data_IF_771140387376
#
_entry.id   IF_771140387376
#
_cell.length_a   1.000
_cell.length_b   1.000
_cell.length_c   1.000
_cell.angle_alpha   90.00
_cell.angle_beta   90.00
_cell.angle_gamma   90.00
#
_symmetry.space_group_name_H-M   'P 1'
#
loop_
_entity.id
_entity.type
_entity.pdbx_description
1 polymer ?
#
# COMPACT_ATOMS: atom_id res chain seq x y z
N UNK A 1 -30.11 11.77 26.27
CA UNK A 1 -29.79 11.17 24.73
C UNK A 1 -29.01 10.68 23.96
N UNK A 2 -28.89 9.38 24.15
CA UNK A 2 -28.51 8.56 23.68
C UNK A 2 -27.83 8.51 21.77
N UNK A 3 -26.18 9.01 21.55
CA UNK A 3 -25.97 9.08 20.35
C UNK A 3 -25.76 7.74 19.67
N UNK A 4 -25.73 6.85 18.47
CA UNK A 4 -25.46 6.05 17.84
C UNK A 4 -24.78 5.95 17.72
N UNK A 5 -23.97 5.08 18.18
CA UNK A 5 -22.15 4.46 17.97
C UNK A 5 -22.39 3.84 16.18
N UNK A 6 -21.65 4.72 15.66
CA UNK A 6 -20.97 3.97 14.68
C UNK A 6 -20.55 2.57 14.73
N UNK A 7 -21.27 1.95 14.74
CA UNK A 7 -21.18 0.44 14.80
C UNK A 7 -20.82 0.05 12.92
N UNK A 8 -19.37 0.38 12.64
CA UNK A 8 -18.64 0.21 11.59
C UNK A 8 -18.73 -1.79 11.84
N UNK A 9 -19.20 -2.07 10.37
CA UNK A 9 -19.46 -3.58 10.74
C UNK A 9 -17.71 -4.18 10.37
N UNK A 10 -17.58 -4.98 11.78
CA UNK A 10 -16.71 -5.64 12.22
C UNK A 10 -16.29 -6.59 10.66
N UNK A 11 -16.65 -6.85 10.39
CA UNK A 11 -16.57 -7.89 8.94
C UNK A 11 -16.37 -6.94 7.96
N UNK A 12 -16.45 -5.76 7.96
CA UNK A 12 -16.07 -4.59 6.95
C UNK A 12 -14.96 -3.82 6.89
N UNK A 13 -14.84 -3.73 8.65
CA UNK A 13 -13.16 -3.54 8.96
C UNK A 13 -12.16 -4.47 8.91
N UNK A 14 -12.07 -5.78 9.22
CA UNK A 14 -11.66 -6.73 8.97
C UNK A 14 -11.19 -7.38 7.17
N UNK A 15 -12.07 -6.99 6.20
CA UNK A 15 -11.80 -7.10 4.84
C UNK A 15 -11.37 -6.21 4.51
N UNK A 16 -11.30 -4.65 5.12
CA UNK A 16 -10.51 -3.84 4.94
C UNK A 16 -9.04 -3.36 5.21
N UNK A 17 -8.59 -4.53 6.11
CA UNK A 17 -7.16 -5.03 6.87
C UNK A 17 -7.12 -5.95 5.87
N UNK A 18 -7.68 -6.98 6.08
CA UNK A 18 -7.29 -7.76 5.01
C UNK A 18 -6.83 -7.48 3.77
N UNK A 19 -7.69 -6.65 2.86
CA UNK A 19 -6.87 -6.39 1.51
C UNK A 19 -6.11 -5.23 1.71
N UNK A 20 -5.83 -4.23 3.12
CA UNK A 20 -4.40 -3.57 3.47
C UNK A 20 -3.34 -4.26 3.62
N UNK A 21 -3.01 -5.75 4.17
CA UNK A 21 -1.92 -6.68 4.31
C UNK A 21 -1.45 -7.29 3.11
N UNK A 22 -2.54 -7.38 2.13
CA UNK A 22 -1.96 -8.16 1.01
C UNK A 22 -1.48 -7.36 0.01
N UNK A 23 -1.51 -5.34 0.21
CA UNK A 23 -1.29 -4.31 -0.88
C UNK A 23 0.33 -4.70 -0.02
N UNK A 24 0.78 -4.63 0.95
CA UNK A 24 1.87 -4.63 1.81
C UNK A 24 2.73 -5.77 1.09
N UNK A 25 2.12 -7.38 0.99
CA UNK A 25 3.21 -8.78 1.04
C UNK A 25 3.15 -8.40 -1.01
N UNK A 26 1.70 -7.97 -1.41
CA UNK A 26 2.44 -7.83 -3.09
C UNK A 26 3.45 -7.11 -3.23
N UNK A 27 3.39 -6.12 -2.71
CA UNK A 27 4.53 -5.09 -3.18
C UNK A 27 6.34 -5.51 -2.55
N UNK A 28 5.64 -6.21 -1.56
CA UNK A 28 7.09 -6.53 -0.65
C UNK A 28 7.42 -7.40 -1.43
N UNK A 29 7.04 -8.08 -2.16
CA UNK A 29 6.72 -9.96 -2.89
C UNK A 29 7.76 -9.29 -4.25
N UNK A 30 7.05 -8.85 -4.64
CA UNK A 30 7.48 -7.38 -6.08
C UNK A 30 9.43 -7.19 -5.85
N UNK A 31 9.83 -6.43 -5.29
CA UNK A 31 10.76 -5.92 -4.36
C UNK A 31 11.55 -7.52 -3.99
N UNK A 32 11.22 -8.03 -3.53
CA UNK A 32 12.03 -9.14 -3.03
C UNK A 32 12.60 -10.36 -4.50
N UNK A 33 11.35 -10.22 -5.68
CA UNK A 33 11.86 -10.57 -6.76
C UNK A 33 12.50 -9.67 -7.42
N UNK A 34 12.92 -9.12 -7.24
CA UNK A 34 14.37 -7.86 -7.65
C UNK A 34 13.26 -6.49 -8.47
N UNK A 35 11.95 -6.62 -8.54
CA UNK A 35 11.57 -5.37 -9.03
C UNK A 35 11.15 -4.28 -8.28
N UNK A 36 11.10 -2.97 -8.88
CA UNK A 36 10.84 -1.68 -8.00
C UNK A 36 9.63 -1.11 -7.91
N UNK A 37 8.95 -2.37 -7.43
CA UNK A 37 7.86 -2.31 -6.42
C UNK A 37 6.59 -1.69 -7.26
N UNK A 38 5.20 -1.72 -7.24
CA UNK A 38 3.89 -2.27 -7.97
C UNK A 38 3.02 -0.64 -8.59
N UNK A 39 2.76 -0.41 -9.66
CA UNK A 39 1.93 0.20 -9.97
C UNK A 39 0.67 -0.08 -9.25
N UNK A 40 -0.15 1.19 -9.47
CA UNK A 40 -1.59 1.42 -8.63
C UNK A 40 -2.65 0.26 -9.74
N UNK A 41 -2.17 0.17 -11.03
CA UNK A 41 -2.94 -0.69 -12.08
C UNK A 41 -2.76 -1.93 -11.80
N UNK A 42 -1.42 -2.43 -11.55
CA UNK A 42 -0.68 -3.74 -11.19
C UNK A 42 -1.57 -4.14 -9.69
N UNK A 43 -1.97 -3.33 -8.80
CA UNK A 43 -2.04 -4.07 -7.36
C UNK A 43 -3.62 -3.92 -7.54
N UNK A 44 -4.26 -3.03 -8.34
CA UNK A 44 -5.78 -2.85 -8.84
C UNK A 44 -6.25 -4.23 -9.18
N UNK A 45 -5.45 -4.72 -10.27
CA UNK A 45 -5.48 -5.87 -11.21
C UNK A 45 -5.51 -7.53 -10.07
N UNK A 46 -3.93 -7.27 -9.30
CA UNK A 46 -4.18 -8.17 -8.62
C UNK A 46 -5.15 -8.84 -7.23
N UNK A 47 -5.06 -7.58 -6.59
CA UNK A 47 -6.34 -7.67 -5.40
C UNK A 47 -7.89 -7.54 -5.88
N UNK A 48 -8.56 -7.51 -7.54
CA UNK A 48 -9.42 -7.25 -8.07
C UNK A 48 -10.13 -6.35 -7.79
N UNK A 49 -9.75 -5.49 -7.71
CA UNK A 49 -10.46 -4.48 -6.94
C UNK A 49 -10.18 -2.82 -8.22
N UNK A 50 -11.58 -2.30 -7.85
CA UNK A 50 -11.63 -0.84 -8.49
C UNK A 50 -9.85 0.12 -8.13
N UNK A 51 -9.93 1.38 -8.86
CA UNK A 51 -8.66 2.11 -8.66
C UNK A 51 -9.27 2.80 -7.72
N UNK A 52 -10.53 3.85 -7.09
CA UNK A 52 -11.05 4.50 -5.96
C UNK A 52 -10.99 3.47 -5.01
N UNK A 53 -11.09 2.21 -4.94
CA UNK A 53 -11.02 2.06 -3.57
C UNK A 53 -9.59 1.80 -3.22
N UNK A 54 -8.77 0.82 -3.95
CA UNK A 54 -7.45 0.70 -3.87
C UNK A 54 -6.66 2.42 -3.29
N UNK A 55 -7.31 3.43 -4.00
CA UNK A 55 -6.80 4.44 -3.14
C UNK A 55 -7.06 5.25 -1.96
N UNK A 56 -8.25 4.34 -1.97
CA UNK A 56 -8.66 4.59 0.19
C UNK A 56 -7.63 3.53 0.44
N UNK A 57 -7.46 2.33 0.23
CA UNK A 57 -6.47 1.33 1.11
C UNK A 57 -4.98 2.04 1.18
N UNK A 58 -4.25 2.83 0.09
CA UNK A 58 -3.03 3.07 0.04
C UNK A 58 -3.23 4.12 0.90
N UNK A 59 -4.18 5.43 0.64
CA UNK A 59 -4.26 6.75 1.57
C UNK A 59 -3.74 6.32 3.20
N UNK A 60 -4.37 5.07 3.53
CA UNK A 60 -4.11 4.44 4.82
C UNK A 60 -2.89 3.79 5.18
N UNK A 61 -2.50 3.41 4.08
CA UNK A 61 -1.25 3.19 4.22
C UNK A 61 0.12 3.70 4.52
N UNK A 62 -0.36 4.75 3.20
CA UNK A 62 0.94 6.17 3.54
C UNK A 62 0.89 6.65 4.58
N UNK A 63 -0.25 7.01 5.35
CA UNK A 63 -0.54 7.54 6.75
C UNK A 63 0.15 6.59 7.77
N UNK A 64 0.25 5.37 8.10
CA UNK A 64 0.83 4.15 8.60
C UNK A 64 2.48 4.06 8.63
N UNK A 65 2.61 4.84 7.21
CA UNK A 65 4.07 4.66 7.01
C UNK A 65 4.52 2.82 6.87
N UNK A 66 3.27 1.84 6.48
CA UNK A 66 3.63 0.93 5.48
C UNK A 66 4.23 0.45 3.83
N UNK A 67 3.73 1.39 3.15
CA UNK A 67 3.98 1.61 2.13
C UNK A 67 4.21 3.03 1.98
N UNK A 68 5.18 3.37 0.41
CA UNK A 68 5.46 5.07 -0.10
C UNK A 68 5.20 4.46 -1.50
N UNK A 69 5.00 6.48 -1.97
CA UNK A 69 5.06 6.21 -3.06
C UNK A 69 6.23 6.76 -4.16
N UNK A 70 6.48 6.23 -4.72
CA UNK A 70 8.27 6.88 -5.52
C UNK A 70 7.81 6.64 -7.42
N UNK A 71 7.53 8.30 -7.53
CA UNK A 71 7.13 8.33 -9.06
C UNK A 71 5.69 7.77 -9.08
N UNK A 72 5.43 6.58 -9.88
CA UNK A 72 4.10 5.75 -10.23
C UNK A 72 4.08 4.99 -9.37
N UNK A 73 5.36 4.04 -8.88
CA UNK A 73 5.15 2.64 -8.26
C UNK A 73 4.60 3.05 -6.38
N UNK A 74 4.22 2.02 -6.29
CA UNK A 74 4.07 2.02 -4.69
C UNK A 74 5.38 0.68 -4.24
N UNK A 75 5.97 1.30 -3.27
CA UNK A 75 6.71 0.38 -2.56
C UNK A 75 6.97 0.41 -1.42
N UNK A 76 7.52 -0.90 -0.31
CA UNK A 76 7.29 -0.65 0.73
C UNK A 76 8.12 0.19 1.87
N UNK A 77 7.44 1.28 2.49
CA UNK A 77 8.34 2.12 3.27
C UNK A 77 9.28 1.36 4.32
N UNK A 78 10.39 1.03 4.03
CA UNK A 78 12.00 0.73 4.78
C UNK A 78 11.83 2.13 5.28
N UNK A 79 11.65 2.16 6.72
CA UNK A 79 11.84 2.88 8.23
C UNK A 79 13.89 2.26 8.36
N UNK A 80 14.48 1.76 7.44
CA UNK A 80 15.75 1.01 7.81
C UNK A 80 16.78 1.57 7.21
N UNK A 81 16.89 1.20 5.60
CA UNK A 81 17.70 1.50 4.51
C UNK A 81 17.15 1.50 2.84
N UNK A 82 16.59 2.85 2.34
CA UNK A 82 16.81 2.98 1.06
C UNK A 82 17.30 4.63 0.75
N UNK A 83 18.57 5.49 0.34
CA UNK A 83 18.58 6.34 -0.03
C UNK A 83 18.32 6.48 -1.57
N UNK A 84 17.46 7.12 -2.20
CA UNK A 84 16.94 7.32 -3.41
C UNK A 84 17.61 8.11 -3.68
N UNK A 85 18.73 7.96 -5.04
CA UNK A 85 19.08 9.40 -5.30
C UNK A 85 18.27 10.21 -6.27
N UNK A 86 17.84 11.43 -5.80
CA UNK A 86 17.14 11.87 -7.01
C UNK A 86 17.55 12.25 -8.18
N UNK A 87 18.36 12.56 -8.55
CA UNK A 87 19.20 12.38 -9.62
C UNK A 87 18.91 11.38 -10.88
N UNK A 88 19.41 10.35 -10.45
CA UNK A 88 18.84 8.92 -11.45
C UNK A 88 18.00 7.52 -10.94
N UNK A 89 16.97 7.95 -9.76
CA UNK A 89 16.10 7.27 -9.76
C UNK A 89 16.50 5.68 -8.88
N UNK A 90 17.63 5.42 -8.84
CA UNK A 90 18.19 4.25 -8.71
C UNK A 90 18.41 4.17 -6.98
N UNK A 91 17.75 3.14 -6.54
CA UNK A 91 18.21 2.44 -5.29
C UNK A 91 19.33 2.03 -5.05
N UNK A 92 19.86 2.75 -3.70
CA UNK A 92 21.37 2.48 -3.37
C UNK A 92 21.16 1.55 -2.48
N UNK A 93 21.66 0.33 -2.34
CA UNK A 93 22.06 -0.52 -1.49
C UNK A 93 23.03 -0.42 0.00
#
# INVERSE_FOLDING_TARGET
MATPTKGGNPVSTRAGIDTRNRIVELVAANVENGGDGMTRAELAAELGITKPRLHKHLTMLFADRRVQQIGMKVVPSNEGHIHICRTCGQTMH
#
